data_IF_189623243989
#
_entry.id   IF_189623243989
#
_cell.length_a   1.000
_cell.length_b   1.000
_cell.length_c   1.000
_cell.angle_alpha   90.00
_cell.angle_beta   90.00
_cell.angle_gamma   90.00
#
_symmetry.space_group_name_H-M   'P 1'
#
loop_
_entity.id
_entity.type
_entity.pdbx_description
1 polymer ?
#
# COMPACT_ATOMS: atom_id res chain seq x y z
N UNK A 1 -6.49 8.07 -34.26
CA UNK A 1 -6.03 8.17 -32.48
C UNK A 1 -6.11 6.76 -31.30
N UNK A 2 -5.91 6.03 -31.20
CA UNK A 2 -5.96 5.48 -30.40
C UNK A 2 -6.51 5.61 -29.21
N UNK A 3 -7.57 5.19 -28.76
CA UNK A 3 -8.64 6.37 -27.62
C UNK A 3 -7.46 5.10 -25.98
N UNK A 4 -6.61 4.40 -26.37
CA UNK A 4 -5.73 3.09 -25.09
C UNK A 4 -7.46 2.39 -24.39
N UNK A 5 -8.02 2.07 -24.85
CA UNK A 5 -9.16 1.55 -24.60
C UNK A 5 -8.83 -0.20 -24.52
N UNK A 6 -8.29 -0.87 -23.55
CA UNK A 6 -8.07 -2.12 -23.55
C UNK A 6 -9.39 -3.07 -23.46
N UNK A 7 -9.98 -4.18 -24.38
CA UNK A 7 -10.47 -5.18 -23.63
C UNK A 7 -9.99 -6.57 -23.60
N UNK A 8 -10.27 -6.84 -22.65
CA UNK A 8 -9.59 -7.94 -21.98
C UNK A 8 -10.97 -9.02 -21.39
N UNK A 9 -10.61 -10.04 -21.17
CA UNK A 9 -11.84 -11.54 -20.96
C UNK A 9 -11.95 -11.15 -19.67
N UNK A 10 -10.77 -11.11 -18.86
CA UNK A 10 -10.94 -10.77 -17.75
C UNK A 10 -10.38 -9.72 -16.67
N UNK A 11 -11.45 -8.72 -16.03
CA UNK A 11 -11.07 -7.77 -15.79
C UNK A 11 -10.42 -7.24 -14.22
N UNK A 12 -11.06 -8.51 -13.82
CA UNK A 12 -9.99 -8.66 -12.32
C UNK A 12 -8.69 -8.02 -11.88
N UNK A 13 -7.85 -8.74 -12.97
CA UNK A 13 -6.20 -8.47 -12.40
C UNK A 13 -6.26 -7.26 -12.56
N UNK A 14 -6.92 -6.12 -13.62
CA UNK A 14 -6.67 -4.66 -14.24
C UNK A 14 -7.36 -4.01 -12.78
N UNK A 15 -8.62 -4.56 -12.53
CA UNK A 15 -9.26 -3.58 -11.05
C UNK A 15 -8.26 -3.81 -10.18
N UNK A 16 -7.93 -4.87 -9.86
CA UNK A 16 -6.73 -5.48 -8.73
C UNK A 16 -5.59 -4.17 -8.70
N UNK A 17 -4.76 -4.24 -9.66
CA UNK A 17 -4.00 -3.05 -10.24
C UNK A 17 -4.24 -1.88 -9.92
N UNK A 18 -5.27 -1.23 -10.50
CA UNK A 18 -5.80 0.12 -10.02
C UNK A 18 -6.00 0.39 -8.62
N UNK A 19 -6.79 -0.73 -8.32
CA UNK A 19 -7.53 -0.23 -6.72
C UNK A 19 -5.99 -0.26 -5.57
N UNK A 20 -4.89 -1.23 -6.31
CA UNK A 20 -3.49 -1.21 -5.36
C UNK A 20 -2.88 -0.30 -5.54
N UNK A 21 -2.53 0.41 -6.76
CA UNK A 21 -1.40 0.98 -7.44
C UNK A 21 -1.84 2.25 -7.05
N UNK A 22 -3.28 2.93 -8.05
CA UNK A 22 -3.43 4.22 -7.68
C UNK A 22 -4.32 4.79 -6.46
N UNK A 23 -5.34 3.72 -6.05
CA UNK A 23 -6.34 3.77 -5.33
C UNK A 23 -5.63 4.16 -3.53
N UNK A 24 -4.60 2.60 -3.82
CA UNK A 24 -3.80 2.48 -2.59
C UNK A 24 -2.66 3.46 -2.49
N UNK A 25 -2.02 4.37 -3.63
CA UNK A 25 -1.32 5.44 -2.95
C UNK A 25 -1.76 6.43 -2.87
N UNK A 26 -2.91 6.90 -3.29
CA UNK A 26 -4.05 7.84 -2.95
C UNK A 26 -4.49 8.07 -1.40
N UNK A 27 -4.78 6.53 -1.00
CA UNK A 27 -4.97 6.19 0.53
C UNK A 27 -3.50 6.80 1.45
N UNK A 28 -2.25 6.29 0.89
CA UNK A 28 -1.04 6.83 2.01
C UNK A 28 -0.83 7.93 1.95
N UNK A 29 -0.98 8.95 0.22
CA UNK A 29 -0.99 10.27 0.53
C UNK A 29 -1.91 11.19 1.11
N UNK A 30 -3.36 10.87 0.94
CA UNK A 30 -4.02 11.32 1.56
C UNK A 30 -4.40 11.70 3.15
N UNK A 31 -3.62 10.21 4.11
CA UNK A 31 -3.76 10.34 5.27
C UNK A 31 -2.09 10.60 5.92
N UNK A 32 -1.15 10.54 5.25
CA UNK A 32 0.23 11.45 5.49
C UNK A 32 -0.04 12.71 5.32
N UNK A 33 -0.55 13.09 4.55
CA UNK A 33 -1.01 14.45 3.73
C UNK A 33 -1.72 15.35 4.99
N UNK A 34 -3.05 14.71 5.84
CA UNK A 34 -3.58 15.15 6.41
C UNK A 34 -2.77 15.53 7.86
N UNK A 35 -2.34 14.30 8.12
CA UNK A 35 -1.61 14.50 9.47
C UNK A 35 -0.11 15.93 9.21
N UNK A 36 0.52 16.29 8.42
CA UNK A 36 1.12 16.63 7.82
C UNK A 36 0.63 18.32 7.45
N UNK A 37 -0.72 18.57 7.28
CA UNK A 37 -1.97 18.98 7.43
C UNK A 37 -2.01 19.87 5.61
N UNK A 38 -1.46 18.76 4.77
CA UNK A 38 -1.17 19.19 3.61
C UNK A 38 -3.01 19.68 3.06
N UNK A 39 -3.74 20.60 2.39
CA UNK A 39 -4.80 20.68 1.79
C UNK A 39 -4.93 19.56 0.40
N UNK A 40 -4.12 19.54 -0.41
CA UNK A 40 -4.76 18.89 -1.51
C UNK A 40 -3.35 17.69 -1.75
N UNK A 41 -3.51 16.95 -2.17
CA UNK A 41 -2.84 15.25 -2.46
C UNK A 41 -1.60 15.46 -3.42
N UNK A 42 -1.53 16.85 -3.99
CA UNK A 42 -0.60 17.54 -4.67
C UNK A 42 0.35 17.84 -3.70
N UNK A 43 0.04 18.56 -3.01
CA UNK A 43 0.67 19.52 -2.06
C UNK A 43 1.49 17.97 -1.02
N UNK A 44 0.58 17.06 -0.69
CA UNK A 44 1.06 16.11 -0.19
C UNK A 44 2.73 15.20 -1.06
N UNK A 45 2.28 15.20 -2.13
CA UNK A 45 3.32 14.22 -3.49
C UNK A 45 4.68 14.92 -3.57
N UNK A 46 4.03 16.87 -3.28
CA UNK A 46 5.36 17.38 -2.94
C UNK A 46 6.84 17.28 -2.05
N UNK A 47 5.93 16.34 -1.27
CA UNK A 47 6.91 16.50 0.17
C UNK A 47 7.84 15.06 -0.40
N UNK A 48 9.29 15.08 -0.79
CA UNK A 48 9.77 14.49 -1.12
C UNK A 48 9.85 12.77 -0.82
N UNK A 49 9.67 12.94 0.68
CA UNK A 49 9.58 11.82 1.54
C UNK A 49 8.23 11.06 0.99
N UNK A 50 7.10 11.65 0.85
CA UNK A 50 5.84 11.03 0.64
C UNK A 50 5.80 10.30 -0.68
N UNK A 51 6.39 11.23 -1.48
CA UNK A 51 6.62 10.64 -3.01
C UNK A 51 7.62 9.27 -2.85
N UNK A 52 8.53 9.21 -1.86
CA UNK A 52 9.51 8.16 -1.75
C UNK A 52 8.49 6.70 -1.08
N UNK A 53 7.90 7.02 -0.45
CA UNK A 53 7.06 5.98 0.69
C UNK A 53 5.98 5.92 -1.22
N UNK A 54 5.83 6.52 -1.77
CA UNK A 54 4.38 5.41 -2.65
C UNK A 54 5.05 5.27 -3.77
N UNK A 55 5.78 5.36 -4.00
CA UNK A 55 6.97 4.64 -4.88
C UNK A 55 7.44 3.17 -4.60
N UNK A 56 8.15 3.23 -3.83
CA UNK A 56 8.24 2.13 -2.83
C UNK A 56 6.86 1.31 -2.84
N UNK A 57 6.06 1.83 -2.08
CA UNK A 57 4.64 0.91 -2.27
C UNK A 57 4.07 0.25 -3.58
N UNK A 58 4.52 1.46 -4.52
CA UNK A 58 4.06 0.70 -5.91
C UNK A 58 5.21 -0.30 -6.10
N UNK A 59 6.56 -0.03 -6.26
CA UNK A 59 7.53 -1.17 -6.67
C UNK A 59 7.29 -2.14 -5.66
N UNK A 60 7.58 -2.34 -4.67
CA UNK A 60 8.22 -2.95 -3.44
C UNK A 60 6.89 -3.89 -2.90
N UNK A 61 6.02 -3.17 -2.84
CA UNK A 61 4.63 -4.00 -2.23
C UNK A 61 3.67 -4.08 -2.79
N UNK A 62 3.47 -3.66 -4.01
CA UNK A 62 2.03 -4.05 -4.72
C UNK A 62 2.44 -4.67 -5.86
N UNK A 63 3.65 -4.27 -6.77
CA UNK A 63 3.88 -4.99 -7.93
C UNK A 63 4.14 -6.29 -8.37
N UNK A 64 5.10 -7.01 -7.07
CA UNK A 64 4.59 -8.51 -6.71
C UNK A 64 4.33 -8.99 -6.18
N UNK A 65 2.37 -8.30 -5.95
CA UNK A 65 1.41 -8.96 -5.79
C UNK A 65 0.36 -9.18 -6.95
N UNK A 66 0.58 -8.98 -8.10
CA UNK A 66 0.11 -8.35 -9.41
C UNK A 66 0.15 -9.66 -10.34
N UNK A 67 -0.70 -10.41 -10.70
CA UNK A 67 -0.74 -11.30 -11.90
C UNK A 67 -0.03 -10.78 -13.27
N UNK A 68 0.49 -10.94 -13.71
CA UNK A 68 1.28 -10.42 -15.71
C UNK A 68 -0.08 -10.21 -16.13
N UNK A 69 0.21 -8.61 -16.41
CA UNK A 69 -1.01 -7.98 -17.19
C UNK A 69 -0.32 -7.87 -18.87
N UNK A 70 -1.16 -8.80 -19.71
CA UNK A 70 -0.43 -8.33 -20.77
C UNK A 70 -0.46 -7.04 -21.77
N UNK A 71 0.34 -6.62 -21.83
CA UNK A 71 0.64 -5.26 -22.39
C UNK A 71 0.39 -3.82 -21.56
N UNK A 72 0.14 -3.96 -20.45
CA UNK A 72 0.79 -3.30 -19.23
C UNK A 72 1.89 -2.88 -18.95
N UNK A 73 2.56 -1.92 -19.12
CA UNK A 73 3.97 -1.43 -18.40
C UNK A 73 3.66 -0.86 -16.68
N UNK A 74 3.99 -1.59 -16.32
CA UNK A 74 3.80 -1.58 -14.76
C UNK A 74 4.61 -0.21 -14.01
N UNK A 75 5.99 -0.11 -14.51
CA UNK A 75 6.67 1.11 -14.28
C UNK A 75 5.99 2.62 -14.94
N UNK A 76 5.65 2.57 -16.84
CA UNK A 76 5.07 3.58 -16.85
C UNK A 76 3.88 4.13 -16.25
N UNK A 77 2.94 2.95 -15.79
CA UNK A 77 2.11 3.24 -15.61
C UNK A 77 1.93 3.95 -14.04
N UNK A 78 3.23 3.58 -13.48
CA UNK A 78 3.08 4.32 -11.87
C UNK A 78 3.53 5.69 -12.57
N UNK A 79 4.32 5.71 -13.18
CA UNK A 79 5.11 7.71 -13.47
C UNK A 79 3.50 8.10 -14.08
N UNK A 80 2.38 7.72 -14.52
CA UNK A 80 1.11 8.04 -15.04
C UNK A 80 0.80 8.40 -13.91
N UNK A 81 0.15 7.49 -12.91
CA UNK A 81 -0.55 7.63 -11.82
C UNK A 81 -0.01 9.27 -10.71
N UNK A 82 1.41 9.30 -10.68
CA UNK A 82 2.06 10.50 -10.01
C UNK A 82 2.11 11.53 -10.74
N UNK A 83 2.38 11.23 -12.05
CA UNK A 83 1.72 12.75 -12.64
C UNK A 83 0.40 13.19 -12.68
N UNK A 84 -0.60 12.30 -12.60
CA UNK A 84 -1.81 12.73 -12.34
C UNK A 84 -2.06 13.30 -10.66
N UNK A 85 -1.59 12.68 -10.03
CA UNK A 85 -1.42 13.20 -8.27
C UNK A 85 -0.34 14.57 -8.40
N UNK A 86 0.11 14.72 -8.89
CA UNK A 86 0.80 16.07 -9.13
C UNK A 86 0.18 17.10 -9.65
N UNK A 87 -0.98 16.96 -10.18
CA UNK A 87 -1.75 17.84 -11.33
C UNK A 87 -2.28 18.97 -10.49
N UNK A 88 -2.04 19.82 -10.22
CA UNK A 88 -2.95 20.82 -9.16
C UNK A 88 -4.38 21.07 -10.15
N UNK A 89 -4.73 20.73 -11.70
CA UNK A 89 -5.75 21.18 -11.84
C UNK A 89 -7.24 19.73 -11.53
N UNK A 90 -6.61 19.25 -10.79
CA UNK A 90 -7.22 17.87 -10.31
C UNK A 90 -8.31 18.23 -9.07
N UNK A 91 -7.45 19.28 -8.26
CA UNK A 91 -7.31 19.75 -6.62
C UNK A 91 -8.63 18.56 -6.29
N UNK A 92 -7.60 17.54 -5.89
CA UNK A 92 -8.12 16.61 -5.19
C UNK A 92 -8.06 16.41 -2.92
N UNK A 93 -8.84 17.01 -2.42
CA UNK A 93 -8.69 17.30 -1.36
C UNK A 93 -8.14 16.41 -0.56
N UNK A 94 -7.30 16.43 0.13
CA UNK A 94 -6.63 15.43 1.16
C UNK A 94 -7.93 14.29 1.62
N UNK A 95 -8.93 15.65 2.80
CA UNK A 95 -9.48 15.44 3.60
C UNK A 95 -10.66 14.37 2.68
N UNK A 96 -11.27 14.76 1.65
CA UNK A 96 -12.35 13.78 0.86
C UNK A 96 -11.63 12.74 0.53
N UNK A 97 -10.48 12.25 0.24
CA UNK A 97 -9.75 11.06 0.16
C UNK A 97 -9.23 10.46 1.02
N UNK A 98 -9.46 11.06 2.39
CA UNK A 98 -9.38 10.26 3.10
C UNK A 98 -10.71 9.75 4.30
N UNK A 99 -11.74 10.24 3.27
CA UNK A 99 -13.07 9.52 3.70
C UNK A 99 -13.24 8.53 3.45
N UNK A 100 -14.25 7.43 4.74
CA UNK A 100 -14.36 6.04 4.09
C UNK A 100 -13.10 5.41 4.87
N UNK A 101 -12.04 5.97 5.38
CA UNK A 101 -11.02 4.76 5.51
C UNK A 101 -11.20 3.60 5.99
N UNK A 102 -12.17 3.58 6.81
CA UNK A 102 -12.58 1.67 7.70
C UNK A 102 -12.79 0.87 6.07
N UNK A 103 -13.30 1.46 5.23
CA UNK A 103 -14.47 0.45 4.15
C UNK A 103 -13.21 0.40 3.01
N UNK A 104 -12.55 1.90 3.19
CA UNK A 104 -11.34 1.56 1.61
C UNK A 104 -10.00 0.80 2.13
N UNK A 105 -9.84 0.87 3.36
CA UNK A 105 -8.33 0.13 3.86
C UNK A 105 -8.21 -1.34 3.59
N UNK A 106 -9.42 -2.37 3.82
CA UNK A 106 -9.50 -3.74 3.34
C UNK A 106 -8.75 -3.96 1.93
N UNK A 107 -9.25 -3.50 1.18
CA UNK A 107 -8.99 -3.42 -0.27
C UNK A 107 -7.50 -3.11 -0.84
N UNK A 108 -7.60 -1.85 -0.22
CA UNK A 108 -5.99 -0.83 -0.67
C UNK A 108 -4.78 -1.30 -0.23
N UNK A 109 -4.43 -1.25 0.70
CA UNK A 109 -3.23 -1.77 1.74
C UNK A 109 -3.31 -2.71 2.76
N UNK A 110 -4.46 -3.46 3.16
CA UNK A 110 -4.32 -4.42 4.11
C UNK A 110 -4.24 -5.56 3.35
N UNK A 111 -4.82 -5.98 2.20
CA UNK A 111 -5.02 -7.38 0.99
C UNK A 111 -3.27 -7.16 0.04
N UNK A 112 -2.74 -6.34 0.30
CA UNK A 112 -1.24 -5.76 -0.32
C UNK A 112 -0.05 -6.34 0.74
N UNK A 113 -0.85 -6.10 1.61
CA UNK A 113 0.46 -6.73 3.28
C UNK A 113 0.19 -8.09 3.12
N UNK A 114 -1.18 -8.47 3.57
CA UNK A 114 -1.43 -10.06 3.46
C UNK A 114 -0.71 -10.94 2.66
N UNK A 115 -0.74 -10.53 1.18
CA UNK A 115 0.07 -11.54 0.13
C UNK A 115 1.54 -11.08 0.02
N UNK A 116 2.02 -9.88 0.57
CA UNK A 116 3.52 -9.73 0.67
C UNK A 116 4.30 -10.72 2.06
N UNK A 117 3.22 -10.76 3.07
CA UNK A 117 3.40 -11.25 4.17
C UNK A 117 3.95 -13.06 4.13
N UNK A 118 2.71 -13.56 2.98
CA UNK A 118 2.90 -15.09 2.74
C UNK A 118 3.89 -14.91 1.49
N UNK A 119 4.66 -14.22 0.80
CA UNK A 119 6.00 -13.86 0.13
C UNK A 119 7.31 -13.76 0.77
N UNK A 120 6.99 -13.89 2.10
CA UNK A 120 7.77 -13.42 3.27
C UNK A 120 8.32 -12.13 3.48
N UNK A 121 8.21 -11.28 2.85
CA UNK A 121 8.41 -9.85 2.71
C UNK A 121 7.79 -8.88 3.66
N UNK A 122 8.60 -7.37 3.83
CA UNK A 122 8.05 -6.99 4.77
C UNK A 122 7.66 -5.38 4.09
N UNK A 123 6.31 -5.24 3.96
CA UNK A 123 5.65 -4.56 3.52
C UNK A 123 5.31 -3.02 4.10
N UNK A 124 6.65 -2.84 3.92
CA UNK A 124 6.45 -1.43 5.10
C UNK A 124 6.04 0.41 4.30
N UNK A 125 5.95 0.05 3.65
CA UNK A 125 5.25 1.50 3.19
C UNK A 125 3.78 1.37 3.00
N UNK A 126 2.91 -0.01 2.60
CA UNK A 126 1.64 -0.41 2.93
C UNK A 126 1.41 0.17 4.93
N UNK A 127 2.04 -0.93 5.40
CA UNK A 127 2.15 -0.74 7.00
C UNK A 127 1.76 0.66 7.42
N UNK A 128 3.02 1.67 6.66
CA UNK A 128 3.23 3.18 7.26
C UNK A 128 1.54 3.48 6.53
N UNK A 129 1.44 3.34 5.51
CA UNK A 129 -0.29 3.90 5.31
C UNK A 129 -1.15 3.52 6.02
N UNK A 130 -1.65 2.57 6.49
CA UNK A 130 -2.20 1.39 7.49
C UNK A 130 -2.07 2.50 8.80
N UNK A 131 -1.22 2.80 9.61
CA UNK A 131 -0.12 3.80 10.85
C UNK A 131 -0.93 5.16 11.04
N UNK A 132 -0.73 5.15 9.57
CA UNK A 132 -1.19 7.15 9.37
C UNK A 132 -2.70 7.39 9.36
N UNK A 133 -3.56 5.95 8.93
CA UNK A 133 -5.13 5.94 8.88
C UNK A 133 -5.08 5.92 10.55
N UNK A 134 -4.97 5.08 11.24
CA UNK A 134 -4.87 4.66 12.40
C UNK A 134 -4.37 5.76 13.06
N UNK A 135 -3.39 6.91 13.29
CA UNK A 135 -3.18 7.94 14.00
C UNK A 135 -4.42 8.45 13.72
N UNK A 136 -4.25 9.25 12.42
CA UNK A 136 -5.50 10.11 11.75
C UNK A 136 -7.04 9.69 12.22
N UNK A 137 -7.74 8.62 12.56
CA UNK A 137 -8.26 8.08 13.03
C UNK A 137 -9.09 8.28 14.34
N UNK A 138 -7.99 7.48 15.35
CA UNK A 138 -7.74 8.18 16.19
C UNK A 138 -7.63 9.52 17.11
N UNK A 139 -6.19 9.96 16.60
CA UNK A 139 -5.81 10.84 17.53
C UNK A 139 -6.72 12.28 16.74
N UNK A 140 -7.26 12.11 15.66
CA UNK A 140 -8.01 13.35 15.21
C UNK A 140 -7.36 14.65 15.16
N UNK A 141 -5.82 14.43 15.05
CA UNK A 141 -4.96 15.96 15.37
C UNK A 141 -3.78 15.58 14.57
N UNK A 142 -3.37 17.19 13.31
CA UNK A 142 -2.57 17.00 12.19
C UNK A 142 -1.16 16.92 13.63
N UNK A 143 0.18 17.01 12.76
CA UNK A 143 1.44 17.27 13.86
C UNK A 143 1.79 18.64 14.31
N UNK A 144 0.90 19.62 14.07
CA UNK A 144 0.97 20.84 14.61
C UNK A 144 -0.11 20.84 15.93
N UNK A 145 -0.95 19.68 15.89
CA UNK A 145 -2.19 19.44 17.15
C UNK A 145 -3.46 20.24 16.61
N UNK A 146 -3.57 20.55 15.66
CA UNK A 146 -4.96 21.22 14.52
C UNK A 146 -5.93 20.15 14.63
N UNK A 147 -7.32 20.28 15.03
CA UNK A 147 -7.94 19.57 14.94
C UNK A 147 -8.38 18.71 13.80
N UNK A 148 -8.71 17.70 13.11
CA UNK A 148 -8.31 16.99 12.10
C UNK A 148 -10.37 15.91 12.16
N UNK A 149 -10.99 16.24 11.01
CA UNK A 149 -12.61 15.92 10.38
C UNK A 149 -12.40 14.31 10.22
N UNK A 150 -12.66 13.54 11.07
CA UNK A 150 -13.05 11.93 10.52
C UNK A 150 -14.37 11.68 9.81
N UNK A 151 -14.41 11.65 8.67
CA UNK A 151 -15.41 11.60 7.97
C UNK A 151 -15.59 10.38 7.49
N UNK A 152 -15.81 9.22 8.28
CA UNK A 152 -15.92 7.52 8.27
C UNK A 152 -16.94 7.08 8.98
N UNK A 153 -17.74 6.44 8.51
CA UNK A 153 -19.07 5.36 8.79
C UNK A 153 -18.84 4.76 10.24
N UNK A 154 -17.87 4.40 10.07
CA UNK A 154 -17.05 3.96 11.17
C UNK A 154 -16.52 4.71 12.59
N UNK A 155 -16.20 5.80 12.47
CA UNK A 155 -15.71 7.08 13.40
C UNK A 155 -15.88 6.82 14.53
N UNK A 156 -17.32 6.55 15.38
CA UNK A 156 -17.66 6.66 16.40
C UNK A 156 -17.35 5.00 17.20
N UNK A 157 -17.01 4.22 16.30
CA UNK A 157 -17.10 2.80 16.90
C UNK A 157 -15.40 2.50 17.12
N UNK A 158 -14.84 3.51 15.86
CA UNK A 158 -13.20 3.64 16.13
C UNK A 158 -12.91 4.17 17.66
N UNK A 159 -13.60 5.15 17.63
CA UNK A 159 -13.13 5.95 19.29
C UNK A 159 -13.76 5.33 20.16
N UNK A 160 -14.52 4.84 20.02
CA UNK A 160 -15.37 3.69 21.92
C UNK A 160 -14.33 2.43 21.91
N UNK A 161 -13.73 1.94 20.53
CA UNK A 161 -12.93 0.50 20.59
C UNK A 161 -11.45 1.07 21.44
N UNK A 162 -11.28 2.24 20.76
CA UNK A 162 -9.60 2.65 21.31
C UNK A 162 -9.63 3.61 22.60
N UNK A 163 -10.89 4.29 23.21
CA UNK A 163 -11.21 4.87 24.58
C UNK A 163 -10.39 3.88 25.43
N UNK A 164 -10.33 3.24 25.98
CA UNK A 164 -9.12 2.91 26.76
C UNK A 164 -7.94 1.85 26.29
N UNK A 165 -7.60 2.39 24.98
CA UNK A 165 -6.07 2.01 24.74
C UNK A 165 -4.84 2.69 24.85
N UNK A 166 -3.92 2.12 25.93
CA UNK A 166 -2.86 2.88 26.05
C UNK A 166 -1.65 2.69 24.91
N UNK A 167 -1.11 3.92 25.13
CA UNK A 167 -0.13 4.27 23.81
C UNK A 167 -0.47 3.44 22.95
N UNK A 168 0.53 3.21 21.49
CA UNK A 168 0.72 2.95 20.17
C UNK A 168 0.54 1.49 19.88
N UNK A 169 0.98 0.53 20.85
CA UNK A 169 0.78 -1.31 21.05
C UNK A 169 -0.97 -0.82 21.43
N UNK A 170 -1.63 -0.74 22.45
CA UNK A 170 -3.22 -0.69 22.86
C UNK A 170 -4.09 -0.37 21.71
N UNK A 171 -3.95 0.46 21.04
CA UNK A 171 -4.15 1.23 19.62
C UNK A 171 -4.47 0.22 19.00
N UNK A 172 -3.09 -0.27 18.22
CA UNK A 172 -3.33 -1.24 17.62
C UNK A 172 -3.76 -2.80 17.52
N UNK A 173 -4.08 -3.04 18.55
CA UNK A 173 -3.87 -4.21 19.57
C UNK A 173 -5.70 -4.26 19.57
N UNK A 174 -6.49 -2.77 20.13
CA UNK A 174 -7.89 -2.98 20.18
C UNK A 174 -8.58 -2.57 17.80
N UNK A 175 -7.71 -1.99 17.52
CA UNK A 175 -7.97 -1.97 16.19
C UNK A 175 -8.03 -3.03 15.25
N UNK A 176 -7.11 -3.95 15.30
CA UNK A 176 -6.74 -5.70 14.78
C UNK A 176 -7.41 -6.55 15.49
N UNK A 177 -8.21 -6.58 16.48
CA UNK A 177 -9.65 -7.51 17.22
C UNK A 177 -10.65 -7.14 16.61
N UNK A 178 -10.47 -6.31 15.53
CA UNK A 178 -11.69 -5.93 14.57
C UNK A 178 -12.28 -7.26 13.24
N UNK A 179 -12.47 -7.94 13.11
CA UNK A 179 -12.26 -9.26 12.01
C UNK A 179 -12.71 -8.54 10.54
N UNK A 180 -14.19 -7.40 10.73
CA UNK A 180 -14.74 -6.68 9.71
C UNK A 180 -13.49 -5.75 8.51
N UNK A 181 -12.58 -5.63 9.54
CA UNK A 181 -11.47 -4.36 9.04
C UNK A 181 -10.17 -5.50 8.83
N UNK A 182 -9.93 -6.37 9.86
CA UNK A 182 -8.59 -7.09 9.75
C UNK A 182 -8.96 -8.44 9.69
N UNK A 183 -8.64 -8.86 8.57
CA UNK A 183 -8.90 -10.74 8.88
C UNK A 183 -7.68 -11.36 9.39
N UNK A 184 -8.14 -12.47 9.94
CA UNK A 184 -6.83 -13.07 11.21
C UNK A 184 -5.44 -13.46 10.70
N UNK A 185 -5.51 -13.51 9.53
CA UNK A 185 -4.00 -13.71 8.69
C UNK A 185 -3.19 -12.02 8.99
N UNK A 186 -3.71 -11.57 8.80
CA UNK A 186 -3.01 -9.91 8.74
C UNK A 186 -3.17 -9.35 10.54
N UNK A 187 -4.22 -9.68 11.28
CA UNK A 187 -4.38 -9.62 12.89
C UNK A 187 -3.41 -10.62 13.53
N UNK A 188 -3.08 -11.92 13.47
CA UNK A 188 -2.54 -12.68 14.06
C UNK A 188 -0.96 -12.96 13.52
N UNK A 189 -0.65 -11.93 12.51
CA UNK A 189 0.99 -11.33 12.31
C UNK A 189 1.63 -10.88 13.42
N UNK A 190 2.59 -11.42 13.89
CA UNK A 190 3.28 -9.90 14.74
C UNK A 190 4.10 -9.69 14.33
N UNK A 191 4.95 -9.44 13.42
CA UNK A 191 5.93 -8.68 12.69
C UNK A 191 4.50 -7.58 12.17
N UNK A 192 3.61 -7.71 11.44
CA UNK A 192 2.32 -6.92 11.14
C UNK A 192 2.14 -5.88 12.51
N UNK A 193 1.65 -6.59 13.65
CA UNK A 193 1.17 -6.18 14.58
C UNK A 193 2.24 -4.94 15.26
N UNK A 194 3.38 -5.83 15.58
CA UNK A 194 5.05 -4.66 16.32
C UNK A 194 5.36 -3.88 15.72
N UNK A 195 5.30 -3.63 14.22
CA UNK A 195 5.98 -2.81 12.96
C UNK A 195 4.55 -1.76 13.11
N UNK A 196 3.58 -1.89 12.75
CA UNK A 196 2.08 -1.04 12.99
C UNK A 196 2.57 -0.61 14.41
N UNK A 197 2.35 -0.51 15.78
CA UNK A 197 2.67 -0.14 16.77
C UNK A 197 3.94 0.73 16.66
N UNK A 198 5.34 0.43 16.10
CA UNK A 198 6.44 1.45 15.99
C UNK A 198 6.33 2.11 14.65
N UNK A 199 5.97 2.20 14.13
CA UNK A 199 5.45 3.21 12.96
C UNK A 199 4.19 4.67 13.47
N UNK A 200 3.13 3.76 14.19
CA UNK A 200 2.57 4.33 15.41
C UNK A 200 3.19 5.79 15.99
N UNK A 201 3.89 4.83 16.58
CA UNK A 201 4.81 5.57 17.82
C UNK A 201 5.64 7.00 17.06
N UNK A 202 6.22 6.61 16.23
CA UNK A 202 7.06 7.44 15.28
C UNK A 202 6.05 8.64 14.62
N UNK A 203 5.45 8.36 13.98
CA UNK A 203 4.32 8.98 13.60
C UNK A 203 3.82 9.96 14.68
N UNK A 204 3.58 9.72 15.97
CA UNK A 204 3.07 10.75 17.10
C UNK A 204 3.96 11.42 17.48
N UNK A 205 5.80 10.83 17.57
CA UNK A 205 6.37 11.78 17.96
C UNK A 205 7.19 12.61 17.26
N UNK A 206 7.60 12.13 16.05
CA UNK A 206 8.18 12.55 14.89
C UNK A 206 7.09 12.95 13.72
N UNK A 207 6.25 12.93 13.61
CA UNK A 207 5.22 13.59 13.12
C UNK A 207 5.88 12.83 11.36
N UNK A 208 4.71 12.83 10.76
CA UNK A 208 4.29 11.88 9.42
C UNK A 208 5.70 12.35 8.17
N UNK A 209 6.23 13.40 7.69
CA UNK A 209 7.45 13.71 6.78
C UNK A 209 8.58 12.85 7.69
N UNK A 210 8.87 12.56 8.80
CA UNK A 210 10.16 12.35 10.08
C UNK A 210 9.95 10.75 9.44
N UNK A 211 9.04 10.39 9.42
CA UNK A 211 8.68 8.88 9.47
C UNK A 211 8.65 7.99 8.06
N UNK A 212 7.94 9.22 7.31
CA UNK A 212 7.72 8.85 6.02
C UNK A 212 9.43 8.82 5.33
N UNK A 213 10.15 9.86 5.73
CA UNK A 213 11.58 9.60 5.54
C UNK A 213 12.54 8.61 5.52
N UNK A 214 12.12 7.94 7.14
CA UNK A 214 12.57 6.62 7.44
C UNK A 214 12.37 5.30 7.07
N UNK A 215 10.85 5.36 6.61
CA UNK A 215 10.42 4.10 5.67
C UNK A 215 11.10 4.21 4.36
N UNK A 216 10.69 5.35 4.02
CA UNK A 216 11.83 5.19 2.42
C UNK A 216 13.41 4.88 2.40
N UNK A 217 13.89 5.46 3.41
CA UNK A 217 15.49 4.99 3.66
C UNK A 217 15.51 3.46 4.11
N UNK A 218 14.57 3.05 4.37
CA UNK A 218 14.61 1.31 5.12
C UNK A 218 15.53 0.40 3.71
N UNK A 219 16.18 -0.84 3.48
CA UNK A 219 16.60 -1.30 2.80
C UNK A 219 15.24 -1.96 2.37
N UNK A 220 15.21 -2.21 0.83
CA UNK A 220 14.23 -2.83 0.09
C UNK A 220 14.05 -4.10 0.46
N UNK A 221 12.32 -5.08 0.81
CA UNK A 221 13.20 -6.47 0.87
C UNK A 221 13.36 -7.27 0.36
N UNK A 222 14.37 -7.77 0.79
CA UNK A 222 14.86 -8.68 -0.42
C UNK A 222 14.06 -10.07 -0.57
N UNK A 223 13.73 -10.54 -1.54
CA UNK A 223 13.13 -11.58 -2.38
C UNK A 223 13.92 -12.35 -1.31
N UNK A 224 13.15 -13.46 -0.52
CA UNK A 224 13.03 -14.01 -0.16
C UNK A 224 13.97 -15.26 -0.85
N UNK A 225 14.58 -16.17 -1.11
CA UNK A 225 15.42 -17.07 -1.68
C UNK A 225 14.40 -17.63 -2.88
N UNK A 226 14.26 -16.92 -4.13
CA UNK A 226 13.63 -18.03 -5.01
C UNK A 226 14.16 -19.28 -4.98
N UNK A 227 12.67 -20.20 -4.63
CA UNK A 227 13.16 -21.95 -5.17
C UNK A 227 13.56 -21.51 -6.83
N UNK A 228 14.68 -21.91 -6.84
CA UNK A 228 15.45 -22.48 -8.10
C UNK A 228 14.49 -23.84 -8.45
N UNK A 229 13.93 -23.02 -10.01
CA UNK A 229 13.57 -24.37 -10.60
C UNK A 229 14.23 -25.34 -10.85
N UNK A 230 14.28 -26.62 -10.61
CA UNK A 230 14.72 -27.89 -10.65
C UNK A 230 14.99 -27.50 -12.08
N UNK A 231 16.27 -28.06 -12.60
CA UNK A 231 16.54 -27.75 -13.65
C UNK A 231 15.56 -29.15 -15.31
N UNK A 232 14.88 -28.39 -15.45
CA UNK A 232 14.41 -29.39 -16.71
C UNK A 232 14.88 -30.16 -17.44
N UNK A 233 14.26 -31.16 -17.74
CA UNK A 233 14.58 -32.66 -18.39
C UNK A 233 15.81 -32.15 -19.66
N UNK A 234 16.83 -32.30 -19.98
CA UNK A 234 17.44 -32.64 -21.29
C UNK A 234 16.85 -32.67 -22.45
N UNK A 235 16.67 -32.25 -24.02
CA UNK A 235 16.03 -32.78 -24.86
C UNK A 235 16.87 -33.69 -25.23
N UNK A 236 16.52 -35.13 -25.52
CA UNK A 236 17.39 -36.17 -26.00
C UNK A 236 17.10 -36.14 -27.70
N UNK A 237 17.92 -36.39 -27.97
CA UNK A 237 18.49 -36.26 -29.10
C UNK A 237 17.70 -36.66 -30.58
N UNK A 238 17.32 -36.50 -31.20
CA UNK A 238 16.68 -36.45 -32.64
C UNK A 238 17.52 -37.89 -33.34
N UNK A 239 16.50 -38.82 -33.31
CA UNK A 239 17.59 -39.73 -34.17
C UNK A 239 18.28 -39.40 -35.95
N UNK A 240 19.23 -39.17 -36.43
CA UNK A 240 19.28 -39.15 -37.15
C UNK A 240 18.93 -40.35 -38.70
N UNK A 241 17.64 -39.77 -39.65
CA UNK A 241 17.65 -40.85 -40.30
C UNK A 241 18.92 -41.15 -41.42
N UNK A 242 19.17 -42.17 -41.65
CA UNK A 242 19.81 -42.54 -42.12
C UNK A 242 19.42 -42.54 -44.34
N UNK A 243 19.98 -41.76 -44.98
CA UNK A 243 19.74 -41.55 -46.59
C UNK A 243 20.34 -43.29 -46.87
N UNK A 244 19.19 -43.74 -47.86
CA UNK A 244 20.08 -45.03 -48.28
C UNK A 244 20.49 -44.28 -49.59
N UNK A 245 21.29 -44.99 -50.69
CA UNK A 245 21.17 -44.51 -52.24
C UNK A 245 20.38 -44.92 -52.98
N UNK A 246 19.85 -44.47 -53.66
CA UNK A 246 20.03 -44.76 -55.58
C UNK A 246 19.61 -43.54 -56.23
#
# INVERSE_FOLDING_TARGET
>A
EHSGVLFVEDVRPWERAKVRMLNGCHSILAYLGQLAGCELVSDALGCPAFEAVVRRFMSDDVEPTLDPLPGLDLAGYSEQVLARFASRSLRHRSAQIAADGSQKLPLRLVGTVVDRRRQGAEPLAALLGIAAWMRYAVDRCDDRGSPLTVDDPLADAIAERTSHARGSVGVVDALLAWPAMFPAEFADDRFVADTLAELLTHLRRDGAESTARHVAGAPSPTAGPGRHGAPGPTPQGRPQLREEPR
#
